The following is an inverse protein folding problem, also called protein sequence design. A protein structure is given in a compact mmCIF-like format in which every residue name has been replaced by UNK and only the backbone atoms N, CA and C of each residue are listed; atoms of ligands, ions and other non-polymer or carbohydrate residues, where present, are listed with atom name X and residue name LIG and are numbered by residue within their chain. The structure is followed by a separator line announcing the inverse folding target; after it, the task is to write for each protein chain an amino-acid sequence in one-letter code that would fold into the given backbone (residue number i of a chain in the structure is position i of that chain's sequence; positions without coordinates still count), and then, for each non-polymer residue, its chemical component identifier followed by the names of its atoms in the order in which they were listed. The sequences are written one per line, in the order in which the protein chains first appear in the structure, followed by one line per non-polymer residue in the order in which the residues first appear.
data_IF_703719928842
#
_entry.id   IF_703719928842
#
_cell.length_a   1.000
_cell.length_b   1.000
_cell.length_c   1.000
_cell.angle_alpha   90.00
_cell.angle_beta   90.00
_cell.angle_gamma   90.00
#
_symmetry.space_group_name_H-M   'P 1'
#
loop_
_entity.id
_entity.type
_entity.pdbx_description
1 polymer ?
#
# COMPACT_ATOMS: atom_id res chain seq x y z
N UNK A 1 8.37 10.34 -11.93
CA UNK A 1 8.24 8.79 -12.62
C UNK A 1 7.55 8.23 -10.87
N UNK A 2 6.83 7.43 -11.26
CA UNK A 2 5.36 6.72 -10.49
C UNK A 2 5.86 5.59 -9.72
N UNK A 3 5.37 5.76 -8.02
CA UNK A 3 5.82 4.37 -7.35
C UNK A 3 4.83 3.59 -8.02
N UNK A 4 5.17 2.03 -8.09
CA UNK A 4 4.55 0.88 -8.67
C UNK A 4 4.51 -0.04 -7.44
N UNK A 5 2.74 -0.82 -7.40
CA UNK A 5 2.46 -1.71 -6.53
C UNK A 5 1.59 -2.58 -6.92
N UNK A 6 1.72 -3.54 -5.87
CA UNK A 6 0.38 -4.70 -6.37
C UNK A 6 -0.26 -4.48 -5.21
N UNK A 7 -1.85 -4.58 -5.74
CA UNK A 7 -3.08 -3.88 -4.84
C UNK A 7 -3.81 -4.71 -4.85
N UNK A 8 -4.38 -6.09 -3.49
CA UNK A 8 -5.16 -6.91 -3.87
C UNK A 8 -6.54 -6.18 -3.37
N UNK A 9 -7.90 -6.21 -4.53
CA UNK A 9 -8.68 -5.33 -4.65
C UNK A 9 -10.08 -6.01 -3.42
N UNK A 10 -9.70 -7.62 -2.97
CA UNK A 10 -10.29 -8.13 -2.29
C UNK A 10 -10.54 -7.66 -0.99
N UNK A 11 -8.84 -7.57 -0.33
CA UNK A 11 -8.83 -7.00 1.01
C UNK A 11 -8.08 -5.30 1.10
N UNK A 12 -8.00 -4.81 0.18
CA UNK A 12 -7.98 -2.88 0.03
C UNK A 12 -6.69 -3.29 0.70
N UNK A 13 -5.83 -3.54 -0.01
CA UNK A 13 -4.20 -3.82 0.52
C UNK A 13 -3.60 -3.61 -0.67
N UNK A 14 -2.44 -3.03 -0.34
CA UNK A 14 -1.08 -3.07 -1.16
C UNK A 14 0.27 -2.91 -0.96
N UNK A 15 0.87 -3.39 -1.39
CA UNK A 15 2.23 -3.24 -1.52
C UNK A 15 3.65 -2.55 -2.22
N UNK A 16 4.48 -1.87 -2.23
CA UNK A 16 5.62 -1.64 -3.00
C UNK A 16 6.21 -2.92 -4.22
N UNK A 17 6.04 -2.39 -5.68
CA UNK A 17 6.68 -3.11 -6.55
C UNK A 17 7.94 -2.96 -6.70
N UNK A 18 8.49 -2.16 -5.95
CA UNK A 18 10.60 -1.83 -5.97
C UNK A 18 10.52 -0.55 -7.02
N UNK A 19 9.91 0.36 -7.40
CA UNK A 19 9.52 1.51 -8.29
C UNK A 19 10.01 1.21 -9.67
N UNK A 20 11.43 1.49 -9.76
CA UNK A 20 12.05 1.25 -11.30
C UNK A 20 12.33 0.07 -11.75
N UNK A 21 12.71 -0.88 -10.34
CA UNK A 21 13.09 -1.98 -10.51
C UNK A 21 11.56 -3.04 -11.28
N UNK A 22 10.38 -3.04 -10.67
CA UNK A 22 9.39 -3.80 -11.12
C UNK A 22 9.11 -2.84 -12.63
N UNK A 23 9.11 -2.00 -12.61
CA UNK A 23 9.35 -1.50 -14.29
C UNK A 23 10.35 -2.36 -15.11
N UNK A 24 11.52 -2.17 -15.17
CA UNK A 24 12.81 -2.93 -15.60
C UNK A 24 12.22 -4.62 -15.55
N UNK A 25 11.91 -5.06 -14.59
CA UNK A 25 11.65 -6.66 -14.58
C UNK A 25 10.51 -7.20 -15.09
N UNK A 26 9.61 -6.66 -14.73
CA UNK A 26 8.26 -6.83 -14.89
C UNK A 26 7.48 -6.29 -15.82
N UNK A 27 7.01 -5.01 -16.43
CA UNK A 27 6.71 -4.22 -17.46
C UNK A 27 7.40 -4.77 -18.63
N UNK A 28 8.65 -4.28 -18.66
CA UNK A 28 9.06 -4.68 -20.11
C UNK A 28 9.09 -5.65 -20.63
N UNK A 29 9.49 -6.66 -19.94
CA UNK A 29 9.38 -8.10 -20.18
C UNK A 29 7.99 -8.71 -20.51
N UNK A 30 7.08 -7.61 -20.30
CA UNK A 30 5.64 -8.13 -20.19
C UNK A 30 4.87 -9.09 -19.49
N UNK A 31 5.41 -9.50 -18.05
CA UNK A 31 5.25 -10.39 -17.18
C UNK A 31 3.71 -9.90 -16.54
N UNK A 32 3.74 -8.40 -16.59
CA UNK A 32 3.04 -7.69 -16.29
C UNK A 32 2.53 -6.53 -17.05
N UNK A 33 1.06 -5.49 -16.78
CA UNK A 33 1.12 -4.62 -17.58
C UNK A 33 0.44 -3.56 -16.56
N UNK A 34 0.91 -2.53 -16.48
CA UNK A 34 -0.01 -1.40 -15.85
C UNK A 34 -1.70 -1.20 -16.19
N UNK A 35 -2.61 -1.40 -14.68
CA UNK A 35 -3.86 -1.26 -14.41
C UNK A 35 -4.68 -2.71 -14.74
N UNK A 36 -4.11 -3.95 -15.19
CA UNK A 36 -4.56 -4.88 -15.12
C UNK A 36 -3.94 -6.23 -14.42
N UNK A 37 -5.27 -7.30 -13.66
CA UNK A 37 -4.85 -8.02 -13.08
C UNK A 37 -3.66 -8.76 -13.41
N UNK A 38 -2.89 -9.17 -12.18
CA UNK A 38 -1.59 -10.11 -12.73
C UNK A 38 -1.95 -11.57 -12.31
N UNK A 39 -1.23 -12.70 -12.95
CA UNK A 39 -0.62 -13.84 -12.66
C UNK A 39 0.56 -13.98 -11.68
N UNK A 40 -0.31 -14.17 -10.25
CA UNK A 40 0.55 -14.17 -9.42
C UNK A 40 1.54 -14.85 -9.54
N UNK A 41 1.19 -16.21 -10.25
CA UNK A 41 2.62 -17.30 -10.53
C UNK A 41 3.78 -17.14 -11.54
N UNK A 42 2.77 -15.88 -12.83
CA UNK A 42 3.98 -15.45 -13.98
C UNK A 42 4.89 -14.68 -13.04
N UNK A 43 4.55 -13.40 -12.04
CA UNK A 43 5.24 -12.83 -11.30
C UNK A 43 6.25 -13.47 -10.40
N UNK A 44 6.03 -14.46 -9.80
CA UNK A 44 6.88 -15.49 -8.84
C UNK A 44 8.13 -16.24 -9.55
N UNK A 45 7.36 -16.32 -11.30
CA UNK A 45 8.47 -16.76 -12.06
C UNK A 45 9.39 -16.28 -12.90
N UNK A 46 8.57 -15.07 -12.59
CA UNK A 46 10.23 -13.74 -13.33
C UNK A 46 11.68 -13.73 -12.34
N UNK A 47 12.76 -14.58 -12.61
CA UNK A 47 13.49 -14.81 -11.71
C UNK A 47 14.57 -14.05 -11.61
N UNK A 48 14.77 -12.99 -12.68
CA UNK A 48 15.06 -11.61 -12.61
C UNK A 48 14.71 -10.57 -11.69
N UNK A 49 13.50 -10.09 -11.19
CA UNK A 49 12.88 -9.73 -10.64
C UNK A 49 13.45 -9.42 -9.32
N UNK A 50 13.12 -11.09 -8.69
CA UNK A 50 13.39 -11.46 -7.38
C UNK A 50 14.96 -11.72 -7.14
N UNK A 51 15.94 -11.28 -8.41
CA UNK A 51 17.42 -11.89 -7.94
C UNK A 51 17.99 -10.71 -7.90
N UNK A 52 17.72 -9.27 -7.63
CA UNK A 52 18.59 -8.01 -8.29
C UNK A 52 20.17 -8.30 -7.88
N UNK A 53 20.93 -7.12 -8.67
CA UNK A 53 22.65 -7.16 -8.61
C UNK A 53 22.32 -6.60 -7.05
N UNK A 54 23.43 -7.02 -6.20
CA UNK A 54 23.44 -6.73 -5.30
C UNK A 54 23.95 -5.04 -5.08
N UNK A 55 23.67 -3.82 -4.81
CA UNK A 55 24.26 -2.65 -5.01
C UNK A 55 23.88 -1.68 -3.57
N UNK A 56 24.83 -1.04 -3.03
CA UNK A 56 24.71 -1.10 -1.52
C UNK A 56 23.62 0.42 -1.86
N UNK A 57 23.09 1.25 -3.03
CA UNK A 57 22.38 2.11 -2.81
C UNK A 57 20.84 1.23 -2.81
N UNK A 58 20.76 -0.22 -3.23
CA UNK A 58 19.46 -0.76 -3.38
C UNK A 58 19.15 -1.63 -2.04
N UNK A 59 19.64 -1.59 -1.21
CA UNK A 59 19.50 -2.01 0.17
C UNK A 59 17.86 -2.52 0.54
N UNK A 60 17.44 -1.32 0.38
CA UNK A 60 16.30 -1.54 1.12
C UNK A 60 15.50 -2.37 0.02
N UNK A 61 15.55 -2.14 -1.37
CA UNK A 61 14.55 -3.26 -2.37
C UNK A 61 14.95 -4.75 -1.53
N UNK A 62 16.38 -4.99 -1.40
CA UNK A 62 16.33 -6.80 -1.10
C UNK A 62 16.07 -6.98 0.40
N UNK A 63 16.43 -5.80 1.00
CA UNK A 63 15.91 -6.31 2.49
C UNK A 63 14.21 -6.08 3.16
N UNK A 64 13.86 -5.08 1.80
CA UNK A 64 12.47 -4.66 2.76
C UNK A 64 11.51 -4.64 2.15
N UNK A 65 11.22 -4.48 0.70
CA UNK A 65 10.61 -4.66 -0.42
C UNK A 65 10.27 -5.95 -1.18
N UNK A 66 11.60 -6.70 -1.69
CA UNK A 66 10.99 -7.69 -2.29
C UNK A 66 10.51 -8.82 -1.42
N UNK A 67 11.10 -8.64 -0.12
CA UNK A 67 10.56 -9.65 0.97
C UNK A 67 8.94 -9.60 1.28
N UNK A 68 8.33 -8.43 1.59
CA UNK A 68 7.13 -7.63 1.80
C UNK A 68 6.41 -8.15 0.54
N UNK A 69 6.81 -7.92 -0.58
CA UNK A 69 5.90 -8.86 -1.89
C UNK A 69 5.64 -10.15 -1.60
N UNK A 70 6.78 -11.06 -1.61
CA UNK A 70 6.77 -12.11 -1.12
C UNK A 70 5.66 -12.71 -0.20
N UNK A 71 5.76 -12.15 1.17
CA UNK A 71 5.00 -12.30 2.01
C UNK A 71 3.41 -11.88 1.73
N UNK A 72 3.27 -10.41 0.68
CA UNK A 72 2.04 -10.36 0.33
C UNK A 72 1.36 -11.40 -0.42
N UNK A 73 1.99 -11.96 -1.57
CA UNK A 73 1.43 -12.91 -2.85
C UNK A 73 1.64 -14.45 -1.97
N UNK A 74 2.58 -14.62 -0.84
CA UNK A 74 1.40 -15.79 0.04
C UNK A 74 0.12 -15.83 0.77
N UNK A 75 -0.19 -14.76 0.84
CA UNK A 75 -1.14 -13.83 1.95
C UNK A 75 -2.65 -13.90 0.95
N UNK A 76 -2.05 -13.05 -0.22
CA UNK A 76 -2.97 -12.77 -1.47
C UNK A 76 -3.16 -13.62 -2.79
N UNK A 77 -2.19 -15.12 -3.04
CA UNK A 77 -2.62 -15.80 -3.55
C UNK A 77 -3.31 -16.16 -5.15
N UNK A 78 -4.70 -16.35 -4.27
CA UNK A 78 -6.15 -16.66 -4.60
C UNK A 78 -6.55 -16.15 -4.74
N UNK A 79 -6.40 -14.32 -4.64
CA UNK A 79 -6.96 -12.91 -4.88
C UNK A 79 -6.43 -12.83 -5.60
N UNK A 80 -7.96 -11.07 -6.05
CA UNK A 80 -7.55 -10.38 -7.36
C UNK A 80 -6.16 -9.36 -7.13
N UNK A 81 -5.42 -9.31 -7.61
CA UNK A 81 -4.49 -8.75 -7.61
C UNK A 81 -3.95 -7.77 -8.81
N UNK A 82 -4.10 -6.66 -8.45
CA UNK A 82 -4.01 -5.14 -9.93
C UNK A 82 -2.40 -5.31 -9.26
N UNK A 83 -1.88 -4.99 -11.05
CA UNK A 83 -0.35 -3.87 -11.11
C UNK A 83 -0.62 -2.66 -11.11
N UNK A 84 -0.18 -1.48 -10.66
CA UNK A 84 0.08 -0.12 -11.78
C UNK A 84 0.22 1.03 -10.09
N UNK A 85 -0.14 2.04 -10.47
CA UNK A 85 0.44 3.18 -9.83
C UNK A 85 -0.67 3.49 -8.93
N UNK A 86 -1.00 4.08 -7.57
CA UNK A 86 -1.96 4.77 -6.60
C UNK A 86 -2.76 4.94 -7.47
N UNK A 87 -2.94 5.76 -8.17
CA UNK A 87 -3.78 6.22 -9.30
C UNK A 87 -4.63 5.26 -9.38
N UNK A 88 -4.48 3.94 -9.82
CA UNK A 88 -5.04 3.08 -10.58
C UNK A 88 -5.99 2.51 -9.72
N UNK A 89 -6.03 2.04 -8.48
CA UNK A 89 -6.75 1.55 -7.73
C UNK A 89 -7.21 2.35 -6.34
N UNK A 90 -6.31 3.44 -5.81
CA UNK A 90 -6.85 4.40 -4.79
C UNK A 90 -7.42 5.28 -5.98
N UNK A 91 -8.96 5.22 -5.30
CA UNK A 91 -9.78 6.19 -6.38
C UNK A 91 -10.24 7.02 -5.58
N UNK A 92 -10.44 8.27 -6.04
CA UNK A 92 -10.75 9.50 -5.36
C UNK A 92 -12.30 9.83 -4.99
N UNK A 93 -13.11 9.24 -5.36
CA UNK A 93 -14.66 8.85 -5.72
C UNK A 93 -14.94 8.78 -3.94
N UNK A 94 -15.69 9.70 -3.52
CA UNK A 94 -16.09 9.09 -1.96
C UNK A 94 -15.02 8.73 -1.02
N UNK A 95 -14.23 9.26 -0.99
CA UNK A 95 -12.69 9.31 -0.42
C UNK A 95 -12.60 6.93 -0.17
N UNK A 96 -13.09 6.43 -1.31
CA UNK A 96 -12.87 5.02 -1.31
C UNK A 96 -11.57 4.57 -0.70
N UNK A 97 -10.37 5.61 -1.41
CA UNK A 97 -8.64 5.17 -0.62
C UNK A 97 -8.29 5.13 0.51
N UNK A 98 -9.57 5.68 1.14
CA UNK A 98 -9.77 5.19 3.16
C UNK A 98 -9.69 3.94 3.17
N UNK A 99 -10.69 3.19 2.84
CA UNK A 99 -10.46 1.87 2.94
C UNK A 99 -9.21 0.93 2.56
N UNK A 100 -7.84 1.70 2.33
CA UNK A 100 -6.88 1.07 1.68
C UNK A 100 -5.84 0.86 2.89
N UNK A 101 -4.99 -0.19 2.93
CA UNK A 101 -4.10 -0.01 3.71
C UNK A 101 -2.40 -0.80 3.16
N UNK A 102 -1.67 0.33 2.93
CA UNK A 102 -0.17 -0.21 2.38
C UNK A 102 0.37 -1.39 3.39
N UNK A 103 0.63 -2.50 3.16
CA UNK A 103 2.07 -3.26 3.68
C UNK A 103 3.37 -2.87 3.06
N UNK A 104 4.37 -3.28 4.05
CA UNK A 104 5.50 -3.91 3.99
C UNK A 104 6.15 -2.55 3.83
N UNK A 105 7.12 -2.05 3.24
CA UNK A 105 8.50 -1.01 3.13
C UNK A 105 7.48 0.49 2.89
N UNK A 106 7.75 1.75 4.00
CA UNK A 106 7.53 2.96 4.38
C UNK A 106 5.80 2.89 4.13
N UNK A 107 4.88 2.41 5.43
CA UNK A 107 4.13 2.59 5.63
C UNK A 107 2.97 3.74 5.20
N UNK A 108 2.19 4.08 4.27
CA UNK A 108 1.40 5.07 4.35
C UNK A 108 0.12 5.04 5.80
N UNK A 109 0.35 6.18 6.36
CA UNK A 109 -0.55 6.30 7.58
C UNK A 109 -1.66 6.72 7.13
N UNK A 110 -2.93 6.16 7.06
CA UNK A 110 -4.03 5.41 6.90
C UNK A 110 -5.03 5.57 7.33
N UNK A 111 -6.47 5.54 7.70
CA UNK A 111 -7.16 5.32 8.53
C UNK A 111 -7.22 3.67 9.06
N UNK A 112 -6.78 2.79 8.44
CA UNK A 112 -6.09 0.71 8.39
C UNK A 112 -5.18 1.18 9.64
N UNK A 113 -4.12 1.94 9.11
CA UNK A 113 -2.73 1.47 9.82
C UNK A 113 -3.13 2.37 11.16
N UNK A 114 -3.83 3.11 11.63
CA UNK A 114 -3.84 3.65 12.99
C UNK A 114 -4.75 2.29 13.85
N UNK A 115 -5.78 1.91 13.21
CA UNK A 115 -6.34 1.24 13.75
C UNK A 115 -5.87 -0.33 13.87
N UNK A 116 -5.34 -0.75 12.59
CA UNK A 116 -4.82 -2.41 12.44
C UNK A 116 -3.46 -2.53 12.92
N UNK A 117 -2.55 -1.43 12.94
CA UNK A 117 -0.66 -1.80 13.11
C UNK A 117 -0.58 -1.21 14.87
N UNK A 118 -1.23 0.17 14.58
CA UNK A 118 -0.98 1.13 15.78
C UNK A 118 -1.98 0.86 17.05
N UNK A 119 -2.75 0.29 16.54
CA UNK A 119 -4.05 -0.30 17.55
C UNK A 119 -4.88 0.76 18.52
N UNK A 120 -4.50 1.90 17.95
CA UNK A 120 -5.07 3.20 18.16
C UNK A 120 -6.49 3.10 18.46
N UNK A 121 -7.02 3.92 19.61
CA UNK A 121 -8.69 3.59 19.20
C UNK A 121 -9.21 5.04 20.00
N UNK A 122 -8.63 5.89 19.68
CA UNK A 122 -9.32 7.57 19.59
C UNK A 122 -8.74 8.11 18.35
N UNK A 123 -9.20 9.33 17.91
CA UNK A 123 -9.07 9.93 17.25
C UNK A 123 -8.03 11.06 17.64
N UNK A 124 -7.70 11.43 19.25
CA UNK A 124 -6.82 11.85 20.18
C UNK A 124 -5.11 11.13 19.41
N UNK A 125 -5.31 10.30 19.22
CA UNK A 125 -3.79 9.39 19.58
C UNK A 125 -3.54 9.49 17.99
N UNK A 126 -4.35 9.67 17.04
CA UNK A 126 -3.79 9.92 15.52
C UNK A 126 -3.33 11.74 15.44
N UNK A 127 -4.06 12.24 16.45
CA UNK A 127 -4.08 13.60 16.26
C UNK A 127 -2.15 13.48 16.82
N UNK A 128 -1.81 13.27 17.92
CA UNK A 128 -0.87 13.21 18.83
C UNK A 128 0.40 12.75 17.96
N UNK A 129 -0.13 11.17 17.30
CA UNK A 129 0.78 11.03 16.64
C UNK A 129 1.48 11.79 15.66
N UNK A 130 0.55 12.40 14.68
CA UNK A 130 0.36 13.52 13.19
C UNK A 130 1.52 14.22 13.76
N UNK A 131 1.31 14.55 14.77
CA UNK A 131 2.18 16.30 15.68
C UNK A 131 3.42 15.84 16.01
N UNK A 132 3.98 14.21 15.82
CA UNK A 132 5.52 14.13 16.13
C UNK A 132 6.09 13.87 14.70
N UNK A 133 5.21 13.51 13.69
CA UNK A 133 5.91 13.40 12.37
C UNK A 133 6.56 14.70 12.11
N UNK A 134 7.60 14.64 11.20
CA UNK A 134 8.04 15.76 10.49
C UNK A 134 7.27 16.14 9.08
N UNK A 135 6.57 15.19 8.94
CA UNK A 135 6.33 15.25 7.49
C UNK A 135 4.85 14.35 7.73
N UNK A 136 3.52 15.57 7.70
CA UNK A 136 2.20 14.97 7.88
C UNK A 136 1.72 14.48 6.54
N UNK A 137 0.79 13.24 6.59
CA UNK A 137 0.05 12.39 5.77
C UNK A 137 -0.37 13.80 4.72
N UNK A 138 -0.33 13.41 3.05
CA UNK A 138 -0.49 14.32 2.21
C UNK A 138 -1.72 14.84 2.37
N UNK A 139 -2.64 14.13 3.04
CA UNK A 139 -4.60 13.66 2.87
C UNK A 139 -4.75 14.79 4.29
N UNK A 140 -3.35 14.62 5.50
CA UNK A 140 -3.69 15.50 6.48
C UNK A 140 -4.63 16.85 6.63
N UNK A 141 -3.93 17.85 5.77
CA UNK A 141 -3.83 19.35 5.40
C UNK A 141 -5.07 19.78 4.38
N UNK A 142 -5.61 18.63 3.71
CA UNK A 142 -6.26 18.98 2.49
C UNK A 142 -8.02 19.24 2.83
N UNK A 143 -8.16 20.46 2.93
CA UNK A 143 -9.31 20.77 3.59
C UNK A 143 -10.24 21.09 2.71
N UNK A 144 -10.03 21.12 1.38
CA UNK A 144 -10.81 21.61 0.20
C UNK A 144 -11.84 20.34 -0.56
N UNK A 145 -11.79 19.16 -0.30
CA UNK A 145 -12.32 18.05 0.36
C UNK A 145 -13.33 17.50 0.95
N UNK A 146 -13.47 17.72 2.54
CA UNK A 146 -13.92 17.46 3.42
C UNK A 146 -12.96 16.23 4.15
N UNK A 147 -11.58 15.53 3.20
CA UNK A 147 -10.65 14.58 3.22
C UNK A 147 -10.46 14.13 4.90
N UNK A 148 -9.63 15.18 5.44
CA UNK A 148 -9.71 14.81 6.62
C UNK A 148 -10.91 14.56 7.55
N UNK A 149 -11.43 15.36 7.62
CA UNK A 149 -13.04 14.64 7.83
C UNK A 149 -13.97 13.09 8.04
N UNK A 150 -13.74 12.52 6.50
CA UNK A 150 -13.56 11.17 6.17
C UNK A 150 -12.86 10.39 6.56
N UNK A 151 -11.22 10.75 6.72
CA UNK A 151 -10.77 9.87 7.46
C UNK A 151 -10.45 9.84 8.86
N UNK A 152 -11.14 11.06 9.36
CA UNK A 152 -11.51 10.31 10.88
C UNK A 152 -12.51 9.74 11.30
N UNK A 153 -14.16 10.35 10.40
CA UNK A 153 -15.57 9.76 10.21
C UNK A 153 -14.96 8.02 9.70
N UNK A 154 -13.90 7.30 8.93
CA UNK A 154 -13.30 6.15 8.97
C UNK A 154 -12.82 5.62 9.48
N UNK A 155 -12.11 6.00 10.46
CA UNK A 155 -10.75 5.16 11.96
C UNK A 155 -12.26 5.23 12.68
N UNK A 156 -13.06 6.12 12.92
CA UNK A 156 -14.14 5.96 14.06
C UNK A 156 -14.90 4.38 13.54
N UNK A 157 -15.45 4.58 12.30
CA UNK A 157 -16.31 3.59 12.07
C UNK A 157 -15.20 2.22 12.02
N UNK A 158 -13.94 1.94 11.79
CA UNK A 158 -13.24 0.88 12.48
C UNK A 158 -12.76 0.40 13.87
N UNK A 159 -13.36 1.64 14.13
CA UNK A 159 -12.73 1.30 15.58
C UNK A 159 -13.86 0.67 16.65
N UNK A 160 -15.36 1.10 16.03
CA UNK A 160 -16.05 0.34 16.50
C UNK A 160 -16.26 -1.24 16.01
N UNK A 161 -15.85 -0.94 14.43
CA UNK A 161 -15.96 -2.57 14.17
C UNK A 161 -15.01 -3.54 14.76
N UNK A 162 -13.90 -2.88 15.49
CA UNK A 162 -13.03 -3.91 16.22
C UNK A 162 -13.62 -4.18 17.70
N UNK A 163 -14.47 -3.40 17.89
CA UNK A 163 -14.81 -3.44 19.46
C UNK A 163 -16.34 -4.31 19.72
N UNK A 164 -16.17 -4.51 18.31
CA UNK A 164 -18.05 -5.67 19.06
C UNK A 164 -17.79 -7.22 17.44
N UNK A 165 -16.19 -6.99 17.42
CA UNK A 165 -16.23 -8.15 17.07
C UNK A 165 -15.24 -9.55 17.61
#
# INVERSE_FOLDING_TARGET
MNNLYFACTNCKVFVDAGYRWAYWELVHPCTVKPKEYISVEAVLRAAKYWNPEQRDESTWLYKDVLPSVRAFFETHWSHKIIFGESEDFLTWDNASFLEWKQLGHLLEPLPRYFVEELKFKSWGEVCEYIKKQEQKPWWWELEWQDTHQKARRKFEELTHEITFS
#
